data_IF_921647023322
#
_entry.id   IF_921647023322
#
_cell.length_a   1.000
_cell.length_b   1.000
_cell.length_c   1.000
_cell.angle_alpha   90.00
_cell.angle_beta   90.00
_cell.angle_gamma   90.00
#
_symmetry.space_group_name_H-M   'P 1'
#
loop_
_entity.id
_entity.type
_entity.pdbx_description
1 polymer ?
#
# COMPACT_ATOMS: atom_id res chain seq x y z
N UNK A 1 -42.69 -54.85 18.67
CA UNK A 1 -43.26 -56.06 17.84
C UNK A 1 -44.18 -55.72 16.70
N UNK A 2 -43.67 -56.05 15.69
CA UNK A 2 -44.58 -56.07 14.22
C UNK A 2 -46.04 -55.53 14.51
N UNK A 3 -46.14 -54.96 13.13
CA UNK A 3 -47.03 -54.75 12.24
C UNK A 3 -47.64 -54.46 10.93
N UNK A 4 -46.52 -54.19 9.61
CA UNK A 4 -47.08 -53.66 8.18
C UNK A 4 -48.94 -54.05 7.88
N UNK A 5 -49.89 -53.52 7.21
CA UNK A 5 -48.93 -52.95 5.84
C UNK A 5 -50.70 -52.96 5.64
N UNK A 6 -50.78 -51.69 3.99
CA UNK A 6 -51.26 -51.63 3.37
C UNK A 6 -52.93 -51.17 3.25
N UNK A 7 -53.41 -50.37 2.49
CA UNK A 7 -54.82 -50.68 1.83
C UNK A 7 -54.54 -50.14 0.19
N UNK A 8 -54.89 -50.59 -1.04
CA UNK A 8 -54.81 -50.21 -2.52
C UNK A 8 -55.85 -49.57 -2.59
N UNK A 9 -56.07 -48.68 -3.70
CA UNK A 9 -56.91 -47.82 -4.27
C UNK A 9 -56.54 -47.21 -5.41
N UNK A 10 -56.91 -47.88 -7.07
CA UNK A 10 -56.59 -47.45 -7.99
C UNK A 10 -57.46 -46.74 -9.24
N UNK A 11 -56.86 -46.36 -10.00
CA UNK A 11 -57.09 -45.57 -11.43
C UNK A 11 -57.86 -44.03 -11.09
N UNK A 12 -57.53 -43.20 -12.14
CA UNK A 12 -57.26 -42.66 -13.41
C UNK A 12 -56.04 -41.51 -13.68
N UNK A 13 -55.50 -41.27 -14.76
CA UNK A 13 -55.13 -40.22 -15.42
C UNK A 13 -56.26 -39.44 -16.13
N UNK A 14 -55.15 -38.07 -15.68
CA UNK A 14 -56.14 -37.21 -16.55
C UNK A 14 -55.09 -35.88 -15.59
N UNK A 15 -54.24 -35.10 -17.32
CA UNK A 15 -53.45 -34.08 -17.28
C UNK A 15 -54.36 -32.71 -16.87
N UNK A 16 -53.61 -31.77 -16.03
CA UNK A 16 -54.23 -30.35 -15.84
C UNK A 16 -53.35 -29.80 -16.26
N UNK A 17 -53.61 -28.41 -17.56
CA UNK A 17 -52.61 -27.59 -17.59
C UNK A 17 -52.96 -26.36 -16.28
N UNK A 18 -51.91 -26.21 -15.95
CA UNK A 18 -51.93 -24.54 -15.02
C UNK A 18 -51.43 -23.57 -15.66
N UNK A 19 -52.10 -22.62 -16.34
CA UNK A 19 -52.01 -21.31 -16.40
C UNK A 19 -51.54 -20.75 -15.41
N UNK A 20 -50.22 -20.09 -15.57
CA UNK A 20 -49.55 -19.12 -14.92
C UNK A 20 -49.69 -17.55 -15.69
N UNK A 21 -50.28 -16.65 -14.88
CA UNK A 21 -49.76 -15.29 -14.91
C UNK A 21 -48.73 -14.91 -14.07
N UNK A 22 -48.36 -13.50 -15.01
CA UNK A 22 -47.06 -13.19 -14.57
C UNK A 22 -46.99 -12.45 -13.04
N UNK A 23 -46.18 -12.70 -12.17
CA UNK A 23 -46.00 -11.59 -11.06
C UNK A 23 -44.80 -10.75 -11.47
N UNK A 24 -45.68 -9.29 -11.35
CA UNK A 24 -45.02 -8.61 -11.17
C UNK A 24 -44.14 -8.05 -10.41
N UNK A 25 -43.16 -8.40 -10.28
CA UNK A 25 -42.06 -7.82 -8.93
C UNK A 25 -40.88 -6.89 -9.82
N UNK A 26 -40.99 -5.46 -9.41
CA UNK A 26 -40.01 -4.82 -9.92
C UNK A 26 -38.79 -5.20 -8.72
N UNK A 27 -37.79 -5.80 -9.20
CA UNK A 27 -36.60 -6.05 -8.30
C UNK A 27 -35.78 -4.90 -8.66
N UNK A 28 -35.77 -3.54 -7.90
CA UNK A 28 -34.93 -2.56 -8.38
C UNK A 28 -33.55 -3.19 -7.26
N UNK A 29 -32.71 -4.00 -8.42
CA UNK A 29 -31.25 -4.73 -7.56
C UNK A 29 -30.63 -2.93 -7.60
N UNK A 30 -30.40 -3.21 -6.20
CA UNK A 30 -29.43 -1.98 -5.99
C UNK A 30 -28.11 -2.57 -6.76
N UNK A 31 -27.75 -2.14 -7.67
CA UNK A 31 -26.11 -2.37 -8.54
C UNK A 31 -25.39 -2.09 -7.36
N UNK A 32 -24.82 -2.67 -6.68
CA UNK A 32 -23.33 -2.44 -6.28
C UNK A 32 -22.40 -1.42 -7.70
N UNK A 33 -22.25 -0.58 -7.25
CA UNK A 33 -21.39 -0.48 -8.52
C UNK A 33 -20.25 -1.52 -9.15
N UNK A 34 -20.00 -1.67 -10.05
CA UNK A 34 -18.99 -2.46 -10.75
C UNK A 34 -17.55 -2.42 -10.40
N UNK A 35 -17.20 -3.28 -9.95
CA UNK A 35 -15.68 -3.44 -9.27
C UNK A 35 -14.67 -2.72 -10.40
N UNK A 36 -14.48 -1.37 -10.47
CA UNK A 36 -13.34 -0.74 -11.29
C UNK A 36 -12.40 -2.07 -11.34
N UNK A 37 -12.23 -1.64 -12.98
CA UNK A 37 -11.24 -2.63 -13.46
C UNK A 37 -9.83 -2.55 -13.09
N UNK A 38 -8.87 -3.50 -12.42
CA UNK A 38 -7.80 -3.02 -12.33
C UNK A 38 -7.06 -2.18 -13.03
N UNK A 39 -6.96 -2.08 -14.57
CA UNK A 39 -7.00 -1.25 -15.57
C UNK A 39 -6.72 0.68 -15.09
N UNK A 40 -8.08 0.77 -14.94
CA UNK A 40 -8.80 1.92 -14.70
C UNK A 40 -8.58 2.15 -13.44
N UNK A 41 -8.24 1.78 -12.23
CA UNK A 41 -7.54 1.53 -10.79
C UNK A 41 -6.31 2.45 -11.05
N UNK A 42 -5.27 1.60 -11.59
CA UNK A 42 -4.13 1.68 -11.70
C UNK A 42 -3.85 3.47 -12.26
N UNK A 43 -4.98 3.76 -13.23
CA UNK A 43 -4.99 4.98 -14.19
C UNK A 43 -5.57 6.49 -13.17
N UNK A 44 -6.52 5.98 -12.51
CA UNK A 44 -6.95 6.93 -11.33
C UNK A 44 -6.02 6.99 -10.85
N UNK A 45 -5.16 5.92 -9.99
CA UNK A 45 -3.96 6.03 -9.29
C UNK A 45 -3.05 7.15 -9.40
N UNK A 46 -2.40 6.90 -10.82
CA UNK A 46 -1.58 7.57 -11.59
C UNK A 46 -1.80 9.14 -11.66
N UNK A 47 -2.87 9.03 -11.98
CA UNK A 47 -3.43 10.58 -12.09
C UNK A 47 -3.64 11.64 -10.89
N UNK A 48 -4.33 10.65 -10.19
CA UNK A 48 -4.10 11.27 -8.29
C UNK A 48 -2.63 11.65 -7.51
N UNK A 49 -1.95 10.60 -8.47
CA UNK A 49 -0.39 11.00 -7.80
C UNK A 49 0.18 12.01 -8.73
N UNK A 50 -0.33 12.21 -9.96
CA UNK A 50 0.02 13.27 -10.55
C UNK A 50 -0.17 14.52 -10.30
N UNK A 51 -1.72 14.97 -10.11
CA UNK A 51 -2.12 16.11 -9.84
C UNK A 51 -1.74 16.06 -8.52
N UNK A 52 -2.09 15.52 -7.03
CA UNK A 52 -2.50 15.64 -5.90
C UNK A 52 -0.91 15.17 -5.40
N UNK A 53 -0.28 14.48 -5.63
CA UNK A 53 0.76 13.98 -4.63
C UNK A 53 2.29 14.13 -4.93
N UNK A 54 1.99 14.50 -6.31
CA UNK A 54 3.91 14.85 -7.04
C UNK A 54 3.80 16.53 -6.55
N UNK A 55 2.86 17.25 -6.78
CA UNK A 55 2.67 18.95 -6.56
C UNK A 55 3.21 18.89 -4.89
N UNK A 56 2.53 18.54 -4.28
CA UNK A 56 2.60 18.30 -2.90
C UNK A 56 4.15 18.10 -1.85
N UNK A 57 4.43 16.83 -2.45
CA UNK A 57 5.67 16.59 -2.30
C UNK A 57 6.64 17.29 -2.92
N UNK A 58 6.73 17.83 -4.02
CA UNK A 58 7.87 18.91 -4.38
C UNK A 58 8.01 20.03 -3.80
N UNK A 59 6.74 20.91 -3.74
CA UNK A 59 6.77 22.23 -2.78
C UNK A 59 7.34 22.07 -1.40
N UNK A 60 7.37 20.70 -1.17
CA UNK A 60 8.11 20.63 0.73
C UNK A 60 9.42 20.67 0.43
N UNK A 61 10.17 21.69 1.40
CA UNK A 61 11.34 22.11 1.01
C UNK A 61 12.07 21.21 1.96
N UNK A 62 11.35 20.99 3.56
CA UNK A 62 11.60 19.84 4.60
C UNK A 62 12.12 18.79 3.60
N UNK A 63 11.43 17.95 2.75
CA UNK A 63 10.93 16.55 2.15
C UNK A 63 12.78 16.75 1.49
N UNK A 64 13.25 17.38 0.79
CA UNK A 64 14.23 17.59 -0.47
C UNK A 64 15.57 18.01 0.78
N UNK A 65 15.37 18.68 1.35
CA UNK A 65 16.36 18.68 2.76
C UNK A 65 16.86 17.58 3.52
N UNK A 66 16.00 17.08 3.89
CA UNK A 66 15.98 15.85 4.25
C UNK A 66 16.45 14.54 3.80
N UNK A 67 16.25 14.49 2.28
CA UNK A 67 16.78 13.41 1.25
C UNK A 67 17.76 13.82 1.47
N UNK A 68 18.13 14.99 0.90
CA UNK A 68 19.58 15.83 1.05
C UNK A 68 20.54 14.80 1.66
N UNK A 69 20.28 15.49 3.08
CA UNK A 69 20.57 15.19 4.36
C UNK A 69 21.22 13.77 4.41
N UNK A 70 20.31 12.71 5.00
CA UNK A 70 20.18 11.28 4.52
C UNK A 70 21.20 10.47 3.64
N UNK A 71 20.88 11.19 2.08
CA UNK A 71 21.84 10.82 1.47
C UNK A 71 23.29 10.94 1.81
N UNK A 72 23.44 11.54 2.10
CA UNK A 72 25.12 12.37 2.60
C UNK A 72 25.38 11.47 3.83
N UNK A 73 24.88 11.70 4.46
CA UNK A 73 24.86 10.54 6.07
C UNK A 73 25.20 9.30 5.72
N UNK A 74 23.98 8.82 4.96
CA UNK A 74 24.31 7.21 4.48
C UNK A 74 25.37 6.71 3.08
N UNK A 75 25.37 7.98 2.62
CA UNK A 75 26.35 7.46 1.57
C UNK A 75 27.84 6.71 1.51
N UNK A 76 28.17 6.65 2.75
CA UNK A 76 29.71 5.56 3.39
C UNK A 76 28.51 4.37 3.55
N UNK A 77 27.45 3.96 3.85
CA UNK A 77 26.81 2.57 4.40
C UNK A 77 26.64 1.28 3.57
N UNK A 78 27.41 0.47 4.25
CA UNK A 78 27.56 -0.84 3.61
C UNK A 78 25.75 -0.88 2.73
N UNK A 79 26.23 -1.18 1.48
CA UNK A 79 24.60 -1.54 0.39
C UNK A 79 23.71 -3.18 1.69
N UNK A 80 23.02 -3.04 1.05
CA UNK A 80 22.02 -3.81 1.78
C UNK A 80 22.49 -5.30 0.90
N UNK A 81 22.31 -6.32 2.20
CA UNK A 81 22.40 -7.70 1.63
C UNK A 81 21.74 -8.60 2.15
N UNK A 82 20.64 -8.48 3.22
CA UNK A 82 19.85 -9.33 4.02
C UNK A 82 20.91 -10.12 4.73
N UNK A 83 22.03 -10.10 5.12
CA UNK A 83 22.98 -10.57 5.84
C UNK A 83 22.63 -10.73 7.44
N UNK A 84 22.23 -9.47 7.98
CA UNK A 84 21.60 -9.51 9.51
C UNK A 84 21.37 -10.39 10.43
N UNK A 85 20.62 -11.18 9.29
CA UNK A 85 19.39 -12.40 9.59
C UNK A 85 20.49 -14.17 10.18
N UNK A 86 22.22 -13.22 9.87
CA UNK A 86 22.99 -14.31 10.15
C UNK A 86 23.94 -14.01 11.27
N UNK A 87 23.44 -12.56 11.78
CA UNK A 87 24.44 -12.01 12.50
C UNK A 87 24.17 -12.69 13.93
N UNK A 88 25.77 -13.01 14.89
CA UNK A 88 25.68 -13.40 16.26
C UNK A 88 25.55 -11.73 17.20
N UNK A 89 24.88 -11.78 18.51
CA UNK A 89 24.67 -10.89 18.85
C UNK A 89 25.66 -9.91 19.02
N UNK A 90 26.98 -10.37 19.52
CA UNK A 90 28.33 -9.52 19.34
C UNK A 90 28.66 -8.84 17.94
N UNK A 91 28.44 -9.54 17.03
CA UNK A 91 29.04 -8.82 15.61
C UNK A 91 28.48 -7.47 15.43
N UNK A 92 26.91 -7.78 15.80
CA UNK A 92 25.64 -6.82 15.05
C UNK A 92 26.28 -5.22 15.03
N UNK A 93 27.25 -5.32 16.23
CA UNK A 93 27.71 -3.44 16.56
C UNK A 93 28.98 -2.69 15.32
N UNK A 94 29.29 -4.31 14.79
CA UNK A 94 30.27 -3.79 14.10
C UNK A 94 29.47 -3.29 12.79
N UNK A 95 28.64 -3.21 12.33
CA UNK A 95 27.84 -2.82 11.19
C UNK A 95 26.89 -1.98 11.25
N UNK A 96 27.12 -0.71 12.27
CA UNK A 96 25.92 0.27 12.75
C UNK A 96 25.97 1.39 11.23
N UNK A 97 27.07 1.31 10.25
CA UNK A 97 27.04 2.40 8.92
C UNK A 97 26.56 1.03 7.99
N UNK A 98 25.31 0.73 8.03
CA UNK A 98 25.09 -0.63 6.99
C UNK A 98 23.22 -0.26 7.08
N UNK A 99 23.00 -0.41 5.84
CA UNK A 99 21.39 -0.76 5.36
C UNK A 99 20.95 -2.09 6.36
N UNK A 100 21.73 -3.19 6.09
CA UNK A 100 21.46 -4.24 7.08
C UNK A 100 21.02 -4.11 8.58
N UNK A 101 22.16 -3.58 9.48
CA UNK A 101 22.04 -2.74 10.75
C UNK A 101 20.35 -2.22 10.88
N UNK A 102 20.34 -1.14 10.26
CA UNK A 102 19.23 -0.47 10.20
C UNK A 102 18.25 -1.44 9.99
N UNK A 103 18.33 -2.13 9.07
CA UNK A 103 17.26 -3.56 8.88
C UNK A 103 16.30 -4.23 10.31
N UNK A 104 17.64 -4.18 10.60
CA UNK A 104 17.86 -5.54 12.07
C UNK A 104 17.20 -4.37 13.08
N UNK A 105 17.65 -3.53 13.85
CA UNK A 105 17.10 -2.47 14.28
C UNK A 105 16.00 -2.86 14.48
N UNK A 106 15.19 -2.45 13.36
CA UNK A 106 14.00 -2.12 12.43
C UNK A 106 13.19 -3.48 13.08
N UNK A 107 13.51 -4.31 11.98
CA UNK A 107 12.58 -5.80 12.36
C UNK A 107 12.86 -6.91 13.54
N UNK A 108 14.40 -6.80 13.79
CA UNK A 108 14.65 -8.10 14.52
C UNK A 108 14.20 -7.76 15.50
N UNK A 109 14.65 -6.35 16.26
CA UNK A 109 14.74 -5.60 17.83
C UNK A 109 13.78 -4.98 18.03
N UNK A 110 12.96 -4.49 16.72
CA UNK A 110 11.90 -3.79 17.40
C UNK A 110 12.27 -2.69 18.22
N UNK A 111 13.73 -1.83 17.97
CA UNK A 111 14.26 -0.81 18.70
C UNK A 111 13.00 0.05 18.80
N UNK A 112 12.42 0.78 19.91
CA UNK A 112 11.15 1.94 19.75
C UNK A 112 11.90 3.07 19.48
N UNK A 113 13.04 3.73 19.97
CA UNK A 113 14.11 5.00 19.55
C UNK A 113 14.01 4.98 18.30
N UNK A 114 14.60 3.73 17.67
CA UNK A 114 14.98 3.85 15.82
C UNK A 114 13.81 4.47 15.72
N UNK A 115 13.17 3.79 15.62
CA UNK A 115 11.57 3.43 15.00
C UNK A 115 10.83 4.95 15.20
N UNK A 116 10.44 5.66 16.36
CA UNK A 116 10.42 6.24 17.02
C UNK A 116 11.07 7.91 16.41
N UNK A 117 12.61 7.66 15.76
CA UNK A 117 13.03 8.54 14.69
C UNK A 117 12.21 9.31 13.83
N UNK A 118 11.87 7.69 12.85
CA UNK A 118 11.34 8.03 11.46
C UNK A 118 9.58 8.32 11.71
N UNK A 119 9.12 7.78 12.88
CA UNK A 119 8.24 7.99 13.04
C UNK A 119 7.06 9.70 13.38
N UNK A 120 8.44 9.85 13.94
CA UNK A 120 8.29 11.44 15.16
C UNK A 120 9.25 12.52 14.66
N UNK A 121 9.57 12.25 13.02
CA UNK A 121 10.63 13.39 12.57
C UNK A 121 10.10 14.21 12.16
N UNK A 122 10.25 15.93 12.05
CA UNK A 122 9.32 16.44 10.95
C UNK A 122 8.60 16.21 9.98
N UNK A 123 9.68 15.68 9.16
CA UNK A 123 8.69 15.05 7.92
C UNK A 123 8.24 14.17 8.20
N UNK A 124 7.76 13.55 9.22
CA UNK A 124 6.81 12.74 9.25
C UNK A 124 5.62 13.31 9.65
N UNK A 125 5.80 14.74 10.58
CA UNK A 125 4.83 15.24 10.66
C UNK A 125 4.02 15.96 9.31
N UNK A 126 4.90 16.23 8.13
CA UNK A 126 4.24 16.64 7.19
C UNK A 126 3.67 15.96 6.70
N UNK A 127 4.15 14.41 6.05
CA UNK A 127 3.76 13.52 5.44
C UNK A 127 2.51 13.01 6.08
N UNK A 128 1.93 13.26 7.04
CA UNK A 128 0.65 13.12 7.96
C UNK A 128 -0.19 13.95 7.56
N UNK A 129 -0.16 15.33 7.80
CA UNK A 129 -0.76 16.78 7.38
C UNK A 129 -1.31 16.62 5.25
N UNK A 130 -0.49 16.03 4.05
CA UNK A 130 -0.64 15.17 3.39
C UNK A 130 -1.87 13.99 3.45
N UNK A 131 -1.26 13.33 4.05
CA UNK A 131 -2.20 12.33 4.37
C UNK A 131 -3.47 12.86 4.93
N UNK A 132 -3.79 13.83 5.96
CA UNK A 132 -5.09 13.82 6.69
C UNK A 132 -6.09 14.64 5.41
N UNK A 133 -5.06 15.80 4.95
CA UNK A 133 -5.31 16.77 3.50
C UNK A 133 -5.96 15.63 2.29
N UNK A 134 -6.01 14.77 1.93
CA UNK A 134 -6.29 13.61 1.12
C UNK A 134 -8.23 13.02 1.64
N UNK A 135 -8.89 13.45 2.60
CA UNK A 135 -10.14 12.70 3.54
C UNK A 135 -10.03 11.55 3.40
N UNK A 136 -9.16 10.57 3.34
CA UNK A 136 -8.76 9.58 3.38
C UNK A 136 -8.54 8.49 2.53
N UNK A 137 -8.19 9.39 1.69
CA UNK A 137 -7.61 8.29 0.15
C UNK A 137 -6.36 7.64 0.75
N UNK A 138 -5.36 8.83 1.25
CA UNK A 138 -4.23 8.16 1.77
C UNK A 138 -4.12 7.71 3.09
N UNK A 139 -4.39 6.06 2.60
CA UNK A 139 -3.98 5.65 4.07
C UNK A 139 -2.18 5.22 4.63
N UNK A 140 -2.00 5.28 3.75
CA UNK A 140 -0.07 5.14 4.41
C UNK A 140 0.79 5.96 3.16
N UNK A 141 1.68 6.42 4.24
CA UNK A 141 2.28 7.49 3.32
C UNK A 141 3.72 7.14 3.80
N UNK A 142 4.79 6.92 3.11
CA UNK A 142 6.13 7.34 3.45
C UNK A 142 7.25 7.22 2.62
N UNK A 143 8.55 7.96 2.97
CA UNK A 143 9.69 8.25 2.02
C UNK A 143 10.90 7.23 2.13
N UNK A 144 11.56 7.19 1.50
CA UNK A 144 12.74 6.58 1.38
C UNK A 144 13.78 6.82 0.95
N UNK A 145 15.29 7.08 1.10
CA UNK A 145 16.43 7.68 0.41
C UNK A 145 16.68 7.35 -0.78
N UNK A 146 17.27 7.55 -1.54
CA UNK A 146 17.88 7.40 -3.05
C UNK A 146 18.27 5.81 -3.22
N UNK A 147 18.53 4.92 -1.76
CA UNK A 147 18.87 3.49 -2.31
C UNK A 147 17.79 2.57 -1.14
N UNK A 148 16.99 3.17 -0.62
CA UNK A 148 15.15 2.44 -0.33
C UNK A 148 15.20 2.64 0.97
N UNK A 149 16.38 2.78 1.92
CA UNK A 149 16.29 2.95 3.42
C UNK A 149 15.15 4.08 3.92
N UNK A 150 14.35 4.08 5.03
CA UNK A 150 13.06 4.75 5.59
C UNK A 150 13.82 5.94 6.05
N UNK A 151 13.26 7.09 5.39
CA UNK A 151 13.45 8.71 6.19
C UNK A 151 12.72 8.70 7.30
N UNK A 152 10.85 8.76 6.14
CA UNK A 152 9.83 9.03 7.23
C UNK A 152 8.75 8.35 7.16
N UNK A 153 8.01 8.18 7.64
CA UNK A 153 7.01 7.21 7.75
C UNK A 153 5.88 7.38 8.59
N UNK A 154 4.51 7.32 8.02
CA UNK A 154 3.11 7.93 8.91
C UNK A 154 3.22 7.02 9.81
N UNK A 155 3.11 5.91 9.54
CA UNK A 155 2.59 4.48 9.88
C UNK A 155 3.97 3.74 10.02
N UNK A 156 3.73 2.47 10.55
CA UNK A 156 4.68 0.89 11.27
C UNK A 156 4.85 0.54 9.68
N UNK A 157 5.61 0.25 9.01
CA UNK A 157 5.90 -0.83 8.02
C UNK A 157 6.67 -1.92 8.71
N UNK A 158 6.20 -2.97 8.02
CA UNK A 158 6.94 -4.54 8.41
C UNK A 158 8.26 -4.26 7.89
N UNK A 159 9.18 -3.76 6.55
CA UNK A 159 10.48 -3.81 7.19
C UNK A 159 11.15 -2.32 6.83
N UNK A 160 12.05 -1.62 7.26
CA UNK A 160 12.82 -0.56 6.79
C UNK A 160 13.43 -0.47 5.79
N UNK A 161 13.86 -1.45 5.35
CA UNK A 161 14.47 -1.21 3.89
C UNK A 161 13.92 -1.73 2.47
N UNK A 162 13.71 -1.28 1.51
CA UNK A 162 12.82 -0.99 0.53
C UNK A 162 12.75 -0.83 -0.41
N UNK A 163 14.34 -1.07 -0.91
CA UNK A 163 15.28 -1.01 -1.89
C UNK A 163 15.24 -2.08 -3.19
N UNK A 164 14.81 -2.96 -2.62
CA UNK A 164 14.73 -4.46 -3.22
C UNK A 164 12.92 -4.50 -3.83
N UNK A 165 12.43 -3.54 -3.06
CA UNK A 165 10.82 -3.67 -3.71
C UNK A 165 10.31 -3.07 -4.84
N UNK A 166 9.78 -3.74 -5.41
CA UNK A 166 8.87 -2.93 -7.23
C UNK A 166 8.85 -1.74 -6.86
N UNK A 167 7.58 -1.13 -5.76
CA UNK A 167 7.28 -0.14 -5.18
C UNK A 167 8.45 1.22 -5.23
N UNK A 168 10.23 0.24 -5.10
CA UNK A 168 11.13 1.48 -5.19
C UNK A 168 11.83 1.77 -6.63
N UNK A 169 12.00 0.16 -6.93
CA UNK A 169 12.72 -0.16 -7.96
C UNK A 169 12.52 0.65 -9.39
N UNK A 170 11.36 0.47 -9.22
CA UNK A 170 10.65 0.70 -11.01
C UNK A 170 10.55 2.48 -11.05
N UNK A 171 10.33 2.69 -10.57
CA UNK A 171 10.14 4.85 -10.17
C UNK A 171 11.49 5.27 -9.63
N UNK A 172 12.88 4.19 -9.16
CA UNK A 172 13.97 4.61 -9.05
C UNK A 172 14.78 4.95 -10.28
N UNK A 173 14.38 3.38 -10.91
CA UNK A 173 15.03 3.51 -12.57
C UNK A 173 14.12 4.38 -13.49
N UNK A 174 12.76 4.50 -13.90
CA UNK A 174 12.39 5.22 -14.63
C UNK A 174 12.36 6.96 -14.43
N UNK A 175 12.23 7.18 -13.37
CA UNK A 175 12.01 8.14 -12.97
C UNK A 175 10.38 9.25 -13.10
N UNK A 176 9.94 8.21 -13.03
CA UNK A 176 8.24 8.44 -13.45
C UNK A 176 7.58 7.75 -12.52
N UNK A 177 6.00 8.05 -12.18
CA UNK A 177 5.57 7.31 -10.86
C UNK A 177 4.91 5.62 -11.58
N UNK A 178 5.19 4.85 -10.38
CA UNK A 178 4.82 3.93 -10.37
C UNK A 178 3.55 3.36 -9.72
N UNK A 179 2.69 2.52 -10.15
CA UNK A 179 1.41 1.99 -9.80
C UNK A 179 1.73 0.62 -9.25
N UNK A 180 1.56 0.26 -8.25
CA UNK A 180 1.27 -1.45 -8.16
C UNK A 180 -0.20 -2.03 -8.44
N UNK A 181 0.10 -3.50 -8.70
CA UNK A 181 -1.47 -3.92 -8.57
C UNK A 181 -1.92 -3.77 -7.45
N UNK A 182 -3.53 -3.50 -7.34
CA UNK A 182 -4.76 -3.69 -6.24
C UNK A 182 -4.21 -5.15 -5.46
N UNK A 183 -4.49 -4.66 -4.08
CA UNK A 183 -4.57 -5.69 -3.01
C UNK A 183 -5.24 -5.50 -2.59
N UNK A 184 -6.63 -6.48 -1.56
CA UNK A 184 -7.10 -6.45 -0.70
C UNK A 184 -6.31 -6.76 0.62
N UNK A 185 -6.51 -6.02 1.29
CA UNK A 185 -6.34 -6.06 2.96
C UNK A 185 -7.54 -6.23 3.78
N UNK A 186 -7.21 -7.84 3.99
CA UNK A 186 -8.38 -8.72 4.67
C UNK A 186 -8.63 -8.85 5.76
N UNK A 187 -7.78 -7.51 6.75
CA UNK A 187 -7.63 -7.51 7.97
C UNK A 187 -8.33 -6.07 8.61
N UNK A 188 -8.69 -5.09 7.39
CA UNK A 188 -9.36 -3.84 7.30
C UNK A 188 -10.32 -4.02 6.22
N UNK A 189 -10.14 -4.95 5.90
CA UNK A 189 -11.96 -5.05 4.33
C UNK A 189 -11.72 -4.26 3.62
N UNK A 190 -10.21 -3.63 3.39
CA UNK A 190 -9.96 -2.76 1.64
C UNK A 190 -8.95 -2.98 0.76
N UNK A 191 -9.45 -2.55 -0.36
CA UNK A 191 -8.62 -2.85 -1.27
C UNK A 191 -7.79 -1.35 -1.80
N UNK A 192 -6.21 -1.93 -1.63
CA UNK A 192 -5.56 -1.14 -1.71
C UNK A 192 -4.55 -0.21 -2.68
N UNK A 193 -4.70 0.29 -3.36
CA UNK A 193 -3.02 0.61 -4.49
C UNK A 193 -1.82 1.14 -4.00
N UNK A 194 -0.68 0.93 -4.31
CA UNK A 194 0.29 1.77 -3.67
C UNK A 194 0.76 2.93 -5.27
N UNK A 195 0.84 4.22 -5.23
CA UNK A 195 1.65 4.75 -6.03
C UNK A 195 3.16 5.41 -5.28
N UNK A 196 4.04 5.18 -5.98
CA UNK A 196 5.37 5.67 -5.82
C UNK A 196 5.78 6.80 -6.90
N UNK A 197 6.13 7.70 -6.31
CA UNK A 197 6.62 9.00 -6.74
C UNK A 197 8.44 9.30 -6.59
N UNK A 198 8.60 9.44 -7.33
CA UNK A 198 10.38 9.83 -7.65
C UNK A 198 10.40 10.90 -6.91
N UNK A 199 11.43 11.72 -6.26
CA UNK A 199 11.71 12.65 -5.28
C UNK A 199 13.63 13.27 -5.97
N UNK A 200 13.15 14.14 -7.35
CA UNK A 200 14.56 14.18 -7.46
C UNK A 200 15.00 15.53 -7.24
N UNK A 201 16.68 15.56 -7.77
CA UNK A 201 17.03 17.07 -7.24
C UNK A 201 16.77 18.29 -8.95
N UNK A 202 17.47 19.40 -8.40
CA UNK A 202 17.05 20.34 -9.99
C UNK A 202 17.69 20.12 -10.67
N UNK A 203 19.01 18.63 -10.70
CA UNK A 203 19.85 18.15 -11.89
C UNK A 203 19.45 16.62 -12.34
N UNK A 204 18.13 16.41 -11.49
CA UNK A 204 17.50 15.19 -12.02
C UNK A 204 17.98 14.18 -11.10
N UNK A 205 18.98 14.24 -10.34
CA UNK A 205 19.48 13.26 -9.66
C UNK A 205 18.42 12.71 -8.05
N UNK A 206 18.18 11.32 -8.27
CA UNK A 206 17.29 10.99 -7.39
C UNK A 206 17.54 10.72 -5.84
N UNK A 207 17.12 11.57 -5.05
CA UNK A 207 17.02 12.15 -3.81
C UNK A 207 16.12 10.92 -3.10
N UNK A 208 15.00 10.13 -3.48
CA UNK A 208 14.54 9.32 -3.11
C UNK A 208 13.08 9.09 -3.66
N UNK A 209 11.79 8.14 -3.29
CA UNK A 209 10.63 7.83 -3.45
C UNK A 209 9.50 7.89 -2.28
N UNK A 210 8.78 8.17 -2.75
CA UNK A 210 7.65 8.41 -1.55
C UNK A 210 6.36 7.62 -2.26
N UNK A 211 6.38 6.42 -1.07
CA UNK A 211 5.46 5.39 -1.32
C UNK A 211 3.96 5.69 -0.59
N UNK A 212 2.99 5.51 -1.35
CA UNK A 212 1.66 6.07 -0.52
C UNK A 212 0.88 4.71 -1.16
N UNK A 213 0.10 4.50 0.13
CA UNK A 213 -0.72 3.47 -0.04
C UNK A 213 -2.39 3.99 -0.09
N UNK A 214 -3.00 3.96 -1.35
CA UNK A 214 -4.04 4.86 -1.55
C UNK A 214 -5.41 3.66 -1.50
N UNK A 215 -6.60 3.87 -1.05
CA UNK A 215 -7.92 3.51 -0.62
C UNK A 215 -8.78 3.70 -1.81
N UNK A 216 -8.55 2.03 -2.40
CA UNK A 216 -9.23 2.61 -4.16
C UNK A 216 -11.09 3.02 -4.04
N UNK A 217 -11.79 2.43 -3.01
CA UNK A 217 -13.08 2.83 -2.72
C UNK A 217 -12.87 4.41 -2.56
N UNK A 218 -12.39 4.92 -1.97
CA UNK A 218 -12.27 6.62 -1.55
C UNK A 218 -11.85 7.06 -3.19
N UNK A 219 -10.55 6.61 -3.50
CA UNK A 219 -9.69 7.28 -4.91
C UNK A 219 -10.60 7.24 -5.86
N UNK A 220 -11.81 6.42 -6.01
CA UNK A 220 -12.69 6.65 -7.29
C UNK A 220 -13.76 7.50 -7.06
N UNK A 221 -14.00 8.31 -5.79
CA UNK A 221 -14.82 9.59 -5.34
C UNK A 221 -14.21 10.71 -5.92
N UNK A 222 -12.81 10.69 -6.19
CA UNK A 222 -11.80 11.50 -7.07
C UNK A 222 -11.52 11.54 -8.62
N UNK A 223 -12.26 10.38 -9.22
CA UNK A 223 -12.67 10.64 -10.54
C UNK A 223 -13.17 11.27 -11.52
#
# INVERSE_FOLDING_TARGET
MSKSIYFAGCLTLSTVWVMSLPVRGDNAFINMPDEIGEKETIQIAKHYAKDHLEPALRASETLVDELKKVNRDRAEWQPFSDRWKAWKPDEVELHQNSYDYAEYVWSARKDRRFRNHHLRSGLANELRRIAEESEGVISELFVVDALGGNVAVTSWTSDWFQGNEAKFIEPAKSLDIYVSASRRDDTVGKTVVQASVPVVDQDGALLGVAIVSLDVELLSLHN
#
